data_IF_424776829964
#
_entry.id   IF_424776829964
#
_cell.length_a   1.000
_cell.length_b   1.000
_cell.length_c   1.000
_cell.angle_alpha   90.00
_cell.angle_beta   90.00
_cell.angle_gamma   90.00
#
_symmetry.space_group_name_H-M   'P 1'
#
loop_
_entity.id
_entity.type
_entity.pdbx_description
1 polymer ?
#
# COMPACT_ATOMS: atom_id res chain seq x y z
N UNK A 1 12.59 30.35 -8.28
CA UNK A 1 11.57 29.11 -8.44
C UNK A 1 10.93 28.55 -7.43
N UNK A 2 9.29 28.54 -7.67
CA UNK A 2 8.79 27.94 -6.63
C UNK A 2 8.68 26.48 -6.38
N UNK A 3 8.56 26.50 -4.76
CA UNK A 3 9.04 25.20 -4.24
C UNK A 3 8.31 23.50 -5.27
N UNK A 4 8.61 22.94 -5.33
CA UNK A 4 7.65 21.69 -5.57
C UNK A 4 6.74 21.12 -4.67
N UNK A 5 5.14 21.72 -5.11
CA UNK A 5 4.80 20.97 -4.44
C UNK A 5 3.42 20.27 -5.23
N UNK A 6 3.15 19.01 -4.19
CA UNK A 6 2.02 18.29 -4.33
C UNK A 6 1.05 17.32 -3.86
N UNK A 7 0.19 17.68 -3.88
CA UNK A 7 -0.59 16.79 -3.15
C UNK A 7 -1.17 15.62 -3.99
N UNK A 8 -1.68 14.60 -3.17
CA UNK A 8 -2.63 13.56 -4.02
C UNK A 8 -3.54 13.09 -2.61
N UNK A 9 -5.00 12.67 -3.20
CA UNK A 9 -5.99 11.57 -1.63
C UNK A 9 -6.56 10.99 -2.99
N UNK A 10 -6.84 9.71 -2.46
CA UNK A 10 -7.26 8.19 -3.33
C UNK A 10 -8.49 7.74 -2.08
N UNK A 11 -9.36 7.50 -2.52
CA UNK A 11 -10.53 6.66 -1.84
C UNK A 11 -10.61 5.24 -2.54
N UNK A 12 -10.64 4.33 -2.16
CA UNK A 12 -11.58 3.04 -2.98
C UNK A 12 -12.57 2.07 -2.10
N UNK A 13 -13.45 1.48 -2.82
CA UNK A 13 -14.84 0.68 -2.37
C UNK A 13 -14.36 -0.53 -3.30
N UNK A 14 -15.08 -1.42 -2.36
CA UNK A 14 -15.18 -2.66 -3.51
C UNK A 14 -15.77 -3.91 -2.85
N UNK A 15 -16.83 -4.51 -3.27
CA UNK A 15 -17.27 -5.58 -3.27
C UNK A 15 -17.08 -6.76 -4.13
N UNK A 16 -16.78 -7.71 -3.70
CA UNK A 16 -15.87 -8.83 -4.25
C UNK A 16 -16.64 -10.28 -3.42
N UNK A 17 -17.16 -11.20 -4.51
CA UNK A 17 -17.21 -12.69 -4.24
C UNK A 17 -16.75 -13.83 -4.83
N UNK A 18 -16.43 -14.87 -3.90
CA UNK A 18 -15.50 -15.57 -4.11
C UNK A 18 -16.10 -16.95 -3.93
N UNK A 19 -16.61 -17.50 -5.41
CA UNK A 19 -16.96 -19.12 -4.95
C UNK A 19 -16.09 -19.99 -4.90
N UNK A 20 -16.49 -20.52 -3.56
CA UNK A 20 -15.80 -22.20 -3.50
C UNK A 20 -14.40 -21.73 -2.73
N UNK A 21 -13.69 -20.73 -2.52
CA UNK A 21 -12.39 -20.99 -2.02
C UNK A 21 -12.13 -22.21 -1.29
N UNK A 22 -10.90 -22.52 -2.01
CA UNK A 22 -10.17 -24.02 -1.56
C UNK A 22 -10.74 -24.82 -2.30
N UNK A 23 -11.75 -25.47 -2.56
CA UNK A 23 -11.98 -26.05 -3.53
C UNK A 23 -12.81 -26.49 -4.52
N UNK A 24 -12.78 -27.38 -5.24
CA UNK A 24 -13.03 -27.52 -6.80
C UNK A 24 -12.33 -27.25 -7.01
N UNK A 25 -10.87 -27.35 -6.91
CA UNK A 25 -10.02 -26.75 -7.92
C UNK A 25 -9.87 -25.70 -7.71
N UNK A 26 -10.62 -24.54 -6.98
CA UNK A 26 -10.23 -23.03 -6.74
C UNK A 26 -9.37 -22.95 -5.63
N UNK A 27 -8.64 -21.94 -6.00
CA UNK A 27 -7.82 -21.52 -4.74
C UNK A 27 -8.27 -20.89 -3.18
N UNK A 28 -7.31 -20.92 -2.27
CA UNK A 28 -8.04 -20.76 -0.70
C UNK A 28 -7.86 -18.96 -1.12
N UNK A 29 -8.87 -18.22 -0.19
CA UNK A 29 -8.55 -17.05 -0.07
C UNK A 29 -7.73 -16.91 1.13
N UNK A 30 -6.74 -16.17 0.82
CA UNK A 30 -5.59 -15.90 1.70
C UNK A 30 -5.34 -14.25 2.22
N UNK A 31 -5.25 -13.60 3.08
CA UNK A 31 -5.34 -11.96 3.13
C UNK A 31 -4.05 -11.95 3.98
N UNK A 32 -2.51 -11.53 3.09
CA UNK A 32 -1.55 -11.88 3.62
C UNK A 32 -0.73 -10.77 3.07
N UNK A 33 -0.65 -9.25 3.84
CA UNK A 33 -0.31 -8.37 3.97
C UNK A 33 1.33 -8.37 3.59
N UNK A 34 1.88 -7.83 2.63
CA UNK A 34 3.31 -7.45 2.01
C UNK A 34 3.84 -6.63 2.71
N UNK A 35 4.92 -6.87 4.02
CA UNK A 35 5.90 -6.23 4.04
C UNK A 35 6.85 -5.45 2.88
N UNK A 36 7.11 -4.54 3.00
CA UNK A 36 7.48 -3.61 1.74
C UNK A 36 9.15 -3.70 1.56
N UNK A 37 9.93 -4.63 2.70
CA UNK A 37 11.01 -5.11 3.05
C UNK A 37 11.29 -5.96 2.36
N UNK A 38 12.28 -6.25 1.26
CA UNK A 38 12.57 -7.42 0.62
C UNK A 38 12.79 -8.80 1.04
N UNK A 39 13.63 -8.17 2.16
CA UNK A 39 14.00 -8.88 3.03
C UNK A 39 13.31 -9.78 4.56
N UNK A 40 11.64 -9.38 4.37
CA UNK A 40 11.13 -9.93 5.39
C UNK A 40 9.63 -10.77 4.50
N UNK A 41 9.66 -10.46 2.61
CA UNK A 41 9.05 -10.60 1.82
C UNK A 41 8.47 -12.47 2.12
N UNK A 42 9.48 -12.90 2.24
CA UNK A 42 9.58 -14.17 2.76
C UNK A 42 8.54 -14.89 3.79
N UNK A 43 8.38 -13.81 4.99
CA UNK A 43 7.64 -14.38 6.02
C UNK A 43 6.34 -12.83 6.44
N UNK A 44 5.37 -13.87 5.21
CA UNK A 44 4.37 -13.44 5.10
C UNK A 44 2.99 -13.58 6.22
N UNK A 45 2.47 -12.73 7.28
CA UNK A 45 1.46 -13.50 8.36
C UNK A 45 0.11 -13.63 7.27
N UNK A 46 -0.60 -14.62 7.39
CA UNK A 46 -1.95 -14.75 7.00
C UNK A 46 -2.75 -13.92 8.31
N UNK A 47 -3.22 -13.18 7.50
CA UNK A 47 -4.45 -12.19 8.39
C UNK A 47 -5.55 -13.21 8.80
N UNK A 48 -6.22 -13.42 7.47
CA UNK A 48 -7.39 -14.45 7.45
C UNK A 48 -7.17 -15.30 6.21
N UNK A 49 -7.72 -16.35 6.33
CA UNK A 49 -7.37 -17.74 5.45
C UNK A 49 -8.90 -17.75 5.06
N UNK A 50 -9.56 -18.14 4.11
CA UNK A 50 -10.65 -18.96 3.57
C UNK A 50 -10.48 -19.90 2.69
N UNK A 51 -10.85 -21.15 3.18
CA UNK A 51 -10.49 -22.22 2.37
C UNK A 51 -11.19 -23.23 2.39
N UNK A 52 -12.68 -23.18 2.94
CA UNK A 52 -13.20 -24.87 3.13
C UNK A 52 -14.46 -24.85 2.02
N UNK A 53 -14.17 -24.24 1.11
CA UNK A 53 -15.06 -24.32 -0.16
C UNK A 53 -16.36 -23.31 -0.09
N UNK A 54 -16.46 -22.34 0.68
CA UNK A 54 -17.78 -21.98 1.32
C UNK A 54 -17.54 -20.24 0.40
N UNK A 55 -19.07 -20.19 -0.07
CA UNK A 55 -18.90 -18.64 -0.75
C UNK A 55 -18.43 -17.81 0.03
N UNK A 56 -17.78 -16.73 -0.12
CA UNK A 56 -17.02 -15.56 0.63
C UNK A 56 -17.48 -14.41 0.08
N UNK A 57 -17.60 -13.58 0.61
CA UNK A 57 -17.96 -12.20 0.27
C UNK A 57 -16.97 -11.84 1.36
N UNK A 58 -16.08 -10.47 0.47
CA UNK A 58 -14.92 -9.54 1.12
C UNK A 58 -15.70 -8.10 0.33
N UNK A 59 -16.30 -7.41 1.33
CA UNK A 59 -16.13 -6.16 1.06
C UNK A 59 -14.70 -5.19 1.84
N UNK A 60 -14.32 -4.14 1.06
CA UNK A 60 -12.79 -3.60 1.54
C UNK A 60 -12.88 -1.82 1.35
N UNK A 61 -11.92 -1.00 1.49
CA UNK A 61 -11.81 0.44 0.86
C UNK A 61 -10.61 0.39 1.46
N UNK A 62 -10.06 1.71 0.83
CA UNK A 62 -9.02 2.36 1.36
C UNK A 62 -8.52 3.67 0.83
N UNK A 63 -8.32 4.27 1.90
CA UNK A 63 -7.71 5.82 2.06
C UNK A 63 -6.14 6.10 1.83
N UNK A 64 -5.89 7.24 0.49
CA UNK A 64 -4.54 7.32 0.34
C UNK A 64 -4.55 8.91 0.37
N UNK A 65 -3.25 9.29 0.95
CA UNK A 65 -2.68 10.45 1.12
C UNK A 65 -1.41 10.87 0.62
N UNK A 66 -1.03 11.35 0.15
CA UNK A 66 0.66 12.46 -0.29
C UNK A 66 0.52 13.47 -0.33
N UNK A 67 1.85 14.27 0.38
CA UNK A 67 2.20 15.35 -0.28
C UNK A 67 3.59 15.10 -0.53
N UNK A 68 4.18 16.25 -1.01
CA UNK A 68 5.68 16.48 -1.08
C UNK A 68 6.03 18.14 -1.25
N UNK A 69 6.89 18.64 -0.46
CA UNK A 69 7.36 19.93 0.13
C UNK A 69 8.39 20.11 -0.66
N UNK A 70 9.23 20.86 -1.84
CA UNK A 70 10.71 20.91 -1.76
C UNK A 70 11.21 19.12 -1.50
N UNK A 71 12.25 19.01 -1.11
CA UNK A 71 12.94 17.65 -0.50
C UNK A 71 11.98 17.32 0.15
N UNK A 72 11.45 17.20 1.19
CA UNK A 72 10.43 16.56 1.80
C UNK A 72 9.02 15.91 0.97
N UNK A 73 8.88 14.72 1.56
CA UNK A 73 7.48 13.98 1.13
C UNK A 73 7.29 13.16 2.08
N UNK A 74 5.86 12.87 2.03
CA UNK A 74 5.18 11.80 3.20
C UNK A 74 3.89 11.18 2.24
N UNK A 75 3.91 9.93 2.75
CA UNK A 75 2.78 9.24 1.93
C UNK A 75 2.22 8.11 2.98
N UNK A 76 0.72 8.48 3.17
CA UNK A 76 -0.23 7.08 3.98
C UNK A 76 -0.96 6.38 3.68
N UNK A 77 -1.33 4.90 3.68
CA UNK A 77 -2.31 4.71 3.52
C UNK A 77 -2.90 3.96 3.97
N UNK A 78 -4.47 3.77 4.33
CA UNK A 78 -5.27 3.29 5.55
C UNK A 78 -6.69 2.30 5.04
N UNK A 79 -6.23 0.89 4.85
CA UNK A 79 -7.32 0.02 4.04
C UNK A 79 -7.76 -1.00 5.56
N UNK A 80 -9.07 -1.38 4.65
CA UNK A 80 -9.40 -2.21 5.87
C UNK A 80 -10.74 -2.86 5.11
N UNK A 81 -11.19 -4.01 5.36
CA UNK A 81 -12.21 -5.18 5.04
C UNK A 81 -12.72 -6.33 5.70
N UNK A 82 -13.70 -6.82 5.71
CA UNK A 82 -14.61 -7.08 6.10
C UNK A 82 -15.28 -8.53 5.10
N UNK A 83 -14.31 -9.96 5.65
CA UNK A 83 -14.70 -10.62 4.73
C UNK A 83 -15.68 -12.20 5.68
N UNK A 84 -16.73 -12.47 5.14
CA UNK A 84 -17.46 -13.11 5.53
C UNK A 84 -18.05 -14.60 4.53
N UNK A 85 -18.20 -15.94 5.02
CA UNK A 85 -18.65 -16.84 3.88
C UNK A 85 -19.85 -17.66 4.95
N UNK A 86 -20.54 -17.37 5.88
CA UNK A 86 -21.92 -17.50 6.76
C UNK A 86 -21.57 -18.45 7.72
N UNK A 87 -20.49 -18.52 8.17
CA UNK A 87 -19.60 -19.50 9.36
C UNK A 87 -18.38 -18.58 9.82
N UNK A 88 -17.94 -18.12 9.14
CA UNK A 88 -16.29 -17.72 9.75
C UNK A 88 -16.50 -15.95 9.12
N UNK A 89 -16.04 -15.32 10.04
CA UNK A 89 -15.98 -13.66 9.57
C UNK A 89 -14.53 -13.42 10.48
N UNK A 90 -13.96 -12.52 9.31
CA UNK A 90 -12.39 -11.97 9.46
C UNK A 90 -12.59 -10.09 8.97
N UNK A 91 -12.16 -9.80 10.15
CA UNK A 91 -12.34 -7.81 10.06
C UNK A 91 -10.50 -7.95 9.82
N UNK A 92 -9.87 -7.24 8.70
CA UNK A 92 -8.63 -6.87 8.28
C UNK A 92 -8.32 -5.43 8.56
N UNK A 93 -7.43 -5.02 8.85
CA UNK A 93 -7.03 -3.52 9.23
C UNK A 93 -5.31 -3.12 8.47
N UNK A 94 -5.10 -2.59 8.07
CA UNK A 94 -3.72 -2.20 7.56
C UNK A 94 -3.90 -0.66 7.54
N UNK A 95 -2.48 0.00 7.87
CA UNK A 95 -2.06 1.31 7.68
C UNK A 95 -0.41 1.31 7.70
N UNK A 96 -0.16 2.76 6.69
CA UNK A 96 1.52 2.87 6.99
C UNK A 96 1.54 3.91 7.16
N UNK A 97 2.46 4.82 7.64
CA UNK A 97 3.30 6.22 6.95
C UNK A 97 4.36 6.25 6.69
N UNK A 98 4.60 6.93 5.86
CA UNK A 98 6.25 6.95 5.02
C UNK A 98 6.94 8.24 5.23
N UNK A 99 7.38 9.24 5.99
CA UNK A 99 7.95 10.29 5.44
C UNK A 99 9.67 10.15 5.35
N UNK A 100 9.94 11.22 4.00
CA UNK A 100 11.17 11.02 3.97
C UNK A 100 11.73 12.49 3.28
N UNK A 101 12.77 12.52 3.17
CA UNK A 101 13.94 13.88 3.14
C UNK A 101 14.81 13.82 2.54
N UNK A 102 14.84 14.33 0.86
CA UNK A 102 16.16 14.18 0.09
C UNK A 102 17.13 15.52 0.86
N UNK A 103 18.01 14.99 1.53
CA UNK A 103 19.19 15.64 2.10
C UNK A 103 19.82 16.40 0.79
N UNK A 104 20.16 16.22 -0.45
CA UNK A 104 21.06 16.24 -1.24
C UNK A 104 19.37 17.82 -2.08
N UNK A 105 18.69 17.62 -1.10
CA UNK A 105 17.79 19.09 -2.36
C UNK A 105 16.70 18.25 -3.22
N UNK A 106 16.63 17.45 -4.14
CA UNK A 106 15.86 16.54 -4.94
C UNK A 106 14.15 16.83 -4.58
N UNK A 107 13.19 17.23 -5.37
CA UNK A 107 11.79 17.05 -4.85
C UNK A 107 11.39 15.42 -5.13
N UNK A 108 10.92 14.68 -4.79
CA UNK A 108 10.49 13.17 -5.38
C UNK A 108 9.22 13.22 -6.08
N UNK A 109 9.47 12.79 -7.08
CA UNK A 109 8.83 12.52 -8.80
C UNK A 109 7.31 12.14 -8.69
N UNK A 110 6.69 12.41 -8.93
CA UNK A 110 5.12 11.78 -9.03
C UNK A 110 4.66 11.65 -10.73
N UNK A 111 4.17 10.40 -10.86
CA UNK A 111 3.56 10.78 -12.55
C UNK A 111 2.41 10.72 -12.28
N UNK A 112 1.41 12.01 -12.38
CA UNK A 112 0.31 12.33 -12.17
C UNK A 112 -0.87 11.28 -13.10
N UNK A 113 -0.34 10.54 -14.17
CA UNK A 113 -1.11 9.81 -14.64
C UNK A 113 -1.44 8.45 -13.96
N UNK A 114 -0.56 7.80 -13.73
CA UNK A 114 -0.68 6.27 -13.14
C UNK A 114 -0.59 6.48 -11.25
N UNK A 115 -0.56 7.83 -10.93
CA UNK A 115 -1.27 7.87 -9.58
C UNK A 115 0.17 7.53 -8.72
N UNK A 116 1.47 7.47 -9.39
CA UNK A 116 2.29 6.55 -8.40
C UNK A 116 3.77 7.69 -8.14
N UNK A 117 4.27 7.62 -7.05
CA UNK A 117 5.64 8.17 -7.04
C UNK A 117 6.65 7.11 -7.98
N UNK A 118 7.80 8.09 -8.23
CA UNK A 118 8.26 7.76 -9.40
C UNK A 118 10.26 8.08 -8.94
N UNK A 119 11.06 7.01 -9.50
CA UNK A 119 12.39 7.62 -8.83
C UNK A 119 12.81 8.91 -9.61
N UNK A 120 13.98 9.28 -8.74
CA UNK A 120 15.05 10.19 -9.18
C UNK A 120 15.62 10.05 -10.62
N UNK A 121 15.34 10.88 -11.26
CA UNK A 121 15.79 10.68 -12.87
C UNK A 121 16.90 11.39 -13.13
N UNK A 122 16.98 12.31 -12.72
CA UNK A 122 18.87 13.65 -12.84
C UNK A 122 18.54 14.17 -11.23
N UNK A 123 19.21 13.21 -11.01
CA UNK A 123 19.89 14.24 -8.97
C UNK A 123 20.92 15.77 -9.44
N UNK A 124 20.56 16.55 -8.52
CA UNK A 124 20.56 17.71 -8.37
C UNK A 124 22.60 17.98 -8.24
N UNK A 125 23.08 16.96 -8.05
CA UNK A 125 24.66 17.06 -7.58
C UNK A 125 25.25 15.72 -8.63
N UNK A 126 26.68 15.92 -9.20
CA UNK A 126 27.02 14.56 -9.33
C UNK A 126 27.73 13.55 -8.73
N UNK A 127 27.53 13.43 -7.50
CA UNK A 127 27.36 12.66 -6.61
C UNK A 127 26.18 11.68 -5.90
N UNK A 128 25.48 11.97 -6.90
CA UNK A 128 23.88 11.23 -6.43
C UNK A 128 23.20 11.95 -5.76
N UNK A 129 21.70 10.98 -5.51
CA UNK A 129 20.78 11.92 -4.36
C UNK A 129 20.85 10.90 -3.46
N UNK A 130 20.33 11.85 -1.96
CA UNK A 130 20.90 11.03 -0.76
C UNK A 130 19.40 11.18 -0.10
N UNK A 131 18.64 10.28 0.19
CA UNK A 131 17.59 10.33 1.06
C UNK A 131 17.44 9.60 2.29
N UNK A 132 16.80 10.24 3.27
CA UNK A 132 16.41 9.49 4.64
C UNK A 132 15.02 8.60 4.84
N UNK A 133 14.41 7.87 4.91
CA UNK A 133 13.21 7.24 5.17
C UNK A 133 12.90 7.05 6.22
N UNK A 134 11.80 6.80 6.86
CA UNK A 134 10.85 6.33 7.99
C UNK A 134 9.33 6.07 7.65
N UNK A 135 9.36 4.80 7.96
CA UNK A 135 8.03 4.13 7.63
C UNK A 135 7.31 3.37 9.27
N UNK A 136 6.54 3.42 8.87
CA UNK A 136 5.81 2.76 10.49
C UNK A 136 4.42 1.98 9.77
N UNK A 137 4.44 0.75 10.01
CA UNK A 137 3.05 -0.02 9.45
C UNK A 137 2.94 -0.46 10.60
N UNK A 138 1.13 -0.42 11.01
CA UNK A 138 0.01 -1.19 11.75
C UNK A 138 -1.12 -2.17 11.22
#
# INVERSE_FOLDING_TARGET
MGEARLRHLGVSLAHERYSHPGSGGAASLLIRPRPENDLANNSRITLARFADGRDTDFDKWSLEYAEVLGPWSWQSEFSGGLLDDGSQHAKVLASYGLVSWFVTGESRGYDRKTGRFSRIKTPNRPSGAFELALRYDY
#
